data_IF_015906911148
#
_entry.id   IF_015906911148
#
_cell.length_a   1.000
_cell.length_b   1.000
_cell.length_c   1.000
_cell.angle_alpha   90.00
_cell.angle_beta   90.00
_cell.angle_gamma   90.00
#
_symmetry.space_group_name_H-M   'P 1'
#
loop_
_entity.id
_entity.type
_entity.pdbx_description
1 polymer ?
#
# COMPACT_ATOMS: atom_id res chain seq x y z
N UNK A 1 3.57 4.58 -50.19
CA UNK A 1 2.74 5.36 -49.04
C UNK A 1 1.90 4.78 -48.66
N UNK A 2 2.25 4.09 -46.87
CA UNK A 2 1.61 3.05 -46.34
C UNK A 2 1.17 3.86 -44.59
N UNK A 3 0.17 4.15 -44.92
CA UNK A 3 -0.85 4.76 -44.01
C UNK A 3 -0.47 3.65 -42.41
N UNK A 4 0.54 4.21 -41.42
CA UNK A 4 0.50 3.80 -40.29
C UNK A 4 -1.25 4.09 -39.29
N UNK A 5 -1.44 2.63 -39.29
CA UNK A 5 -2.85 3.09 -37.86
C UNK A 5 -2.60 4.13 -37.11
N UNK A 6 -3.25 5.34 -36.74
CA UNK A 6 -3.41 5.96 -36.03
C UNK A 6 -4.26 5.17 -34.46
N UNK A 7 -3.46 4.74 -33.63
CA UNK A 7 -3.96 4.30 -32.30
C UNK A 7 -4.17 5.65 -31.56
N UNK A 8 -5.50 6.09 -31.42
CA UNK A 8 -5.91 7.14 -30.45
C UNK A 8 -5.57 6.14 -29.52
N UNK A 9 -5.05 7.35 -27.97
CA UNK A 9 -4.76 6.40 -26.90
C UNK A 9 -5.95 6.18 -26.06
N UNK A 10 -5.90 5.00 -25.76
CA UNK A 10 -7.51 4.41 -25.04
C UNK A 10 -7.42 4.94 -24.09
N UNK A 11 -8.76 5.39 -24.45
CA UNK A 11 -9.73 6.26 -23.11
C UNK A 11 -9.60 5.70 -21.79
N UNK A 12 -9.32 6.81 -21.22
CA UNK A 12 -9.09 6.86 -19.54
C UNK A 12 -10.73 6.09 -19.13
N UNK A 13 -10.06 4.85 -19.36
CA UNK A 13 -11.56 3.80 -18.66
C UNK A 13 -11.06 3.63 -17.25
N UNK A 14 -11.09 4.81 -16.49
CA UNK A 14 -12.03 4.60 -15.35
C UNK A 14 -11.94 3.10 -14.44
N UNK A 15 -11.18 3.04 -13.63
CA UNK A 15 -11.36 2.52 -12.71
C UNK A 15 -12.33 3.80 -11.55
N UNK A 16 -13.70 3.41 -11.13
CA UNK A 16 -13.72 4.35 -10.23
C UNK A 16 -13.19 4.32 -9.07
N UNK A 17 -13.02 5.70 -9.00
CA UNK A 17 -12.74 5.59 -7.34
C UNK A 17 -14.24 5.22 -6.98
N UNK A 18 -14.52 4.09 -5.95
CA UNK A 18 -15.53 3.52 -5.24
C UNK A 18 -15.21 4.72 -4.44
N UNK A 19 -16.63 5.62 -4.43
CA UNK A 19 -16.95 6.13 -2.98
C UNK A 19 -15.94 5.53 -1.56
N UNK A 20 -14.88 6.54 -0.83
CA UNK A 20 -14.07 5.89 -0.15
C UNK A 20 -14.93 5.29 0.81
N UNK A 21 -14.74 3.83 0.79
CA UNK A 21 -15.40 3.14 1.89
C UNK A 21 -14.90 3.14 3.33
N UNK A 22 -15.60 3.64 4.02
CA UNK A 22 -14.84 3.60 5.64
C UNK A 22 -13.65 2.96 6.12
N UNK A 23 -14.60 1.64 5.71
CA UNK A 23 -14.05 0.40 6.00
C UNK A 23 -13.39 -0.57 4.33
N UNK A 24 -12.06 -0.93 3.88
CA UNK A 24 -12.02 -1.34 3.16
C UNK A 24 -12.34 -3.01 3.10
N UNK A 25 -13.20 -3.33 1.64
CA UNK A 25 -13.93 -4.21 1.63
C UNK A 25 -13.50 -5.64 1.85
N UNK A 26 -11.85 -5.60 2.11
CA UNK A 26 -11.51 -6.68 2.41
C UNK A 26 -11.24 -7.11 4.20
N UNK A 27 -11.60 -5.91 4.69
CA UNK A 27 -11.98 -5.87 6.13
C UNK A 27 -12.75 -6.85 7.01
N UNK A 28 -14.03 -7.00 5.98
CA UNK A 28 -15.42 -7.39 6.52
C UNK A 28 -15.25 -8.60 6.81
N UNK A 29 -14.62 -9.40 6.29
CA UNK A 29 -14.40 -11.07 6.11
C UNK A 29 -13.95 -11.14 7.84
N UNK A 30 -13.02 -10.84 8.12
CA UNK A 30 -12.02 -10.23 9.47
C UNK A 30 -12.70 -9.98 10.38
N UNK A 31 -13.33 -9.19 10.08
CA UNK A 31 -14.02 -8.58 11.62
C UNK A 31 -15.33 -9.44 11.75
N UNK A 32 -15.98 -10.16 10.81
CA UNK A 32 -17.17 -11.02 11.18
C UNK A 32 -16.42 -11.97 12.04
N UNK A 33 -15.53 -12.95 11.37
CA UNK A 33 -14.18 -13.37 12.17
C UNK A 33 -14.11 -12.74 13.68
N UNK A 34 -13.94 -12.34 14.17
CA UNK A 34 -13.37 -11.32 15.38
C UNK A 34 -14.91 -11.04 15.94
N UNK A 35 -16.07 -10.50 15.78
CA UNK A 35 -17.16 -11.25 16.16
C UNK A 35 -17.75 -12.05 16.35
N UNK A 36 -17.35 -13.39 15.49
CA UNK A 36 -17.96 -14.29 16.17
C UNK A 36 -17.34 -15.38 17.08
N UNK A 37 -15.89 -15.11 16.80
CA UNK A 37 -14.88 -15.75 17.69
C UNK A 37 -15.23 -15.00 18.95
N UNK A 38 -15.14 -13.53 19.28
CA UNK A 38 -15.48 -13.34 20.82
C UNK A 38 -17.15 -13.22 21.11
N UNK A 39 -18.06 -13.31 20.28
CA UNK A 39 -19.34 -13.47 20.69
C UNK A 39 -19.49 -15.46 21.21
N UNK A 40 -18.97 -16.08 20.67
CA UNK A 40 -18.66 -17.33 20.95
C UNK A 40 -18.06 -17.86 22.18
N UNK A 41 -16.48 -17.17 22.17
CA UNK A 41 -15.89 -17.29 23.37
C UNK A 41 -16.72 -16.88 24.63
N UNK A 42 -17.36 -15.46 24.62
CA UNK A 42 -17.99 -14.68 25.38
C UNK A 42 -19.20 -15.83 26.32
N UNK A 43 -20.11 -16.07 25.06
CA UNK A 43 -20.92 -16.76 25.74
C UNK A 43 -20.43 -18.24 26.35
N UNK A 44 -19.55 -19.05 25.56
CA UNK A 44 -19.19 -20.55 26.13
C UNK A 44 -18.20 -19.84 27.88
N UNK A 45 -17.77 -18.72 28.21
CA UNK A 45 -16.95 -17.94 29.66
C UNK A 45 -18.23 -17.78 29.94
N UNK A 46 -19.30 -17.29 29.83
CA UNK A 46 -20.90 -16.90 30.34
C UNK A 46 -20.99 -18.52 31.23
N UNK A 47 -21.02 -19.45 30.07
CA UNK A 47 -21.86 -20.59 30.90
C UNK A 47 -21.37 -21.39 31.99
N UNK A 48 -19.92 -21.42 31.43
CA UNK A 48 -18.98 -22.57 32.01
C UNK A 48 -18.04 -21.70 33.47
N UNK A 49 -18.19 -20.65 33.44
CA UNK A 49 -17.51 -19.77 34.58
C UNK A 49 -18.46 -18.50 35.07
N UNK A 50 -19.73 -18.33 34.49
CA UNK A 50 -20.33 -17.42 34.70
C UNK A 50 -20.52 -16.01 34.48
N UNK A 51 -20.98 -15.39 34.81
CA UNK A 51 -21.74 -13.99 34.31
C UNK A 51 -20.61 -12.73 33.74
N UNK A 52 -19.22 -12.24 35.38
CA UNK A 52 -18.48 -11.92 35.29
C UNK A 52 -16.91 -12.16 34.47
N UNK A 53 -17.19 -13.62 33.90
CA UNK A 53 -15.94 -13.77 33.21
C UNK A 53 -16.79 -13.52 31.65
N UNK A 54 -17.48 -14.07 31.24
CA UNK A 54 -18.30 -13.46 29.96
C UNK A 54 -18.23 -12.59 29.79
N UNK A 55 -18.33 -11.68 30.48
CA UNK A 55 -18.68 -9.70 30.30
C UNK A 55 -17.10 -9.70 30.28
N UNK A 56 -16.04 -10.05 30.66
CA UNK A 56 -14.57 -9.95 30.49
C UNK A 56 -14.18 -10.47 29.21
N UNK A 57 -14.68 -11.26 28.94
CA UNK A 57 -14.32 -12.12 27.27
C UNK A 57 -15.16 -11.41 26.38
N UNK A 58 -15.87 -10.94 26.53
CA UNK A 58 -16.89 -10.49 25.52
C UNK A 58 -16.06 -8.43 25.59
N UNK A 59 -15.79 -8.22 26.58
CA UNK A 59 -15.16 -6.62 26.36
C UNK A 59 -13.72 -7.16 25.79
N UNK A 60 -13.07 -8.45 26.22
CA UNK A 60 -11.78 -8.32 24.74
C UNK A 60 -12.15 -8.40 23.17
N UNK A 61 -13.05 -9.18 23.25
CA UNK A 61 -13.25 -9.69 21.76
C UNK A 61 -14.07 -8.64 21.19
N UNK A 62 -14.83 -7.66 21.91
CA UNK A 62 -14.89 -6.17 21.32
C UNK A 62 -13.86 -5.42 21.49
N UNK A 63 -13.19 -5.18 21.89
CA UNK A 63 -11.79 -4.03 21.70
C UNK A 63 -11.26 -4.59 20.72
N UNK A 64 -10.97 -6.36 20.46
CA UNK A 64 -10.02 -6.49 19.27
C UNK A 64 -11.18 -6.32 17.92
N UNK A 65 -12.14 -6.65 18.14
CA UNK A 65 -13.01 -6.23 16.61
C UNK A 65 -13.17 -4.56 16.39
N UNK A 66 -13.23 -3.40 17.54
CA UNK A 66 -13.05 -1.98 17.15
C UNK A 66 -11.92 -2.12 16.54
N UNK A 67 -10.47 -2.41 17.40
CA UNK A 67 -9.19 -2.42 16.47
C UNK A 67 -9.11 -3.00 15.03
N UNK A 68 -9.89 -3.84 15.29
CA UNK A 68 -10.05 -4.68 13.59
C UNK A 68 -10.49 -3.59 12.46
N UNK A 69 -11.63 -3.00 12.98
CA UNK A 69 -12.44 -2.18 11.80
C UNK A 69 -11.58 -1.12 11.97
N UNK A 70 -10.45 0.23 13.02
CA UNK A 70 -9.58 0.62 12.98
C UNK A 70 -8.64 0.61 11.60
N UNK A 71 -8.36 -1.14 11.81
CA UNK A 71 -7.24 -1.34 11.38
C UNK A 71 -7.39 -1.15 9.62
N UNK A 72 -8.51 -1.82 9.21
CA UNK A 72 -9.07 -1.31 8.20
C UNK A 72 -9.88 -0.84 7.12
N UNK A 73 -9.44 0.68 7.92
CA UNK A 73 -10.36 1.80 7.63
C UNK A 73 -9.51 2.55 6.29
N UNK A 74 -10.61 3.10 5.77
CA UNK A 74 -9.62 3.82 4.54
C UNK A 74 -10.51 5.25 4.63
N UNK A 75 -9.73 6.20 5.04
CA UNK A 75 -10.67 7.29 4.93
C UNK A 75 -10.23 8.89 3.67
N UNK A 76 -11.25 8.80 3.05
CA UNK A 76 -10.92 9.67 2.18
C UNK A 76 -9.56 10.46 2.11
N UNK A 77 -9.02 10.80 0.88
CA UNK A 77 -8.06 11.43 0.63
C UNK A 77 -7.84 12.92 -0.46
N UNK A 78 -7.39 13.96 -0.18
CA UNK A 78 -7.01 14.92 -1.05
C UNK A 78 -5.57 14.70 -1.36
N UNK A 79 -5.41 14.41 -2.89
CA UNK A 79 -4.19 14.35 -3.91
C UNK A 79 -3.65 15.68 -3.96
N UNK A 80 -2.75 16.03 -3.83
CA UNK A 80 -2.01 16.90 -4.85
C UNK A 80 -2.32 16.95 -6.08
N UNK A 81 -2.66 17.75 -7.21
CA UNK A 81 -2.92 18.27 -8.53
C UNK A 81 -1.75 18.28 -9.16
N UNK A 82 -1.24 18.52 -9.04
CA UNK A 82 0.85 18.90 -9.10
C UNK A 82 1.23 17.46 -9.74
N UNK A 83 1.29 17.44 -11.01
CA UNK A 83 1.72 16.33 -11.98
C UNK A 83 3.00 15.99 -11.75
N UNK A 84 3.89 17.08 -11.15
CA UNK A 84 5.53 17.17 -10.62
C UNK A 84 5.60 16.07 -9.60
N UNK A 85 4.42 15.98 -8.57
CA UNK A 85 4.59 15.58 -7.51
C UNK A 85 4.40 13.78 -7.61
N UNK A 86 6.09 13.00 -6.93
CA UNK A 86 5.59 11.98 -6.64
C UNK A 86 5.22 11.71 -4.58
N UNK A 87 3.46 11.16 -4.65
CA UNK A 87 3.06 10.91 -3.69
C UNK A 87 3.02 9.79 -2.99
N UNK A 88 3.21 10.08 -1.68
CA UNK A 88 3.39 8.80 -0.57
C UNK A 88 1.87 7.67 -0.64
N UNK A 89 2.79 6.22 -1.26
CA UNK A 89 2.16 5.47 -1.72
C UNK A 89 1.25 4.87 0.07
N UNK A 90 1.59 5.42 0.70
CA UNK A 90 1.54 4.73 2.39
C UNK A 90 1.31 5.82 3.93
N UNK A 91 0.45 5.63 4.31
CA UNK A 91 0.88 5.85 5.60
C UNK A 91 2.14 5.81 6.24
N UNK A 92 2.57 5.94 6.95
CA UNK A 92 3.66 5.71 7.86
C UNK A 92 4.66 6.61 8.12
N UNK A 93 5.98 6.40 8.64
CA UNK A 93 7.15 6.67 8.78
C UNK A 93 8.38 6.56 7.40
N UNK A 94 8.76 7.74 7.33
CA UNK A 94 10.15 7.31 6.64
C UNK A 94 11.31 6.56 7.30
N UNK A 95 11.97 5.50 6.65
CA UNK A 95 12.83 4.60 7.46
C UNK A 95 14.03 4.60 6.69
N UNK A 96 13.90 5.16 5.23
CA UNK A 96 15.47 5.25 4.79
C UNK A 96 15.06 5.79 3.52
N UNK A 97 15.92 6.67 3.21
CA UNK A 97 16.19 7.76 1.82
C UNK A 97 17.52 6.78 1.40
N UNK A 98 18.00 6.57 0.44
CA UNK A 98 19.33 6.43 -0.01
C UNK A 98 18.93 5.61 -1.56
N UNK A 99 20.03 5.69 -2.42
CA UNK A 99 20.44 5.23 -3.50
C UNK A 99 20.17 3.46 -3.68
N UNK A 100 19.12 2.99 -4.33
CA UNK A 100 19.05 1.43 -4.49
C UNK A 100 18.89 0.77 -5.69
N UNK A 101 19.13 -0.61 -6.21
CA UNK A 101 19.25 -0.99 -7.59
C UNK A 101 17.49 -1.40 -7.73
N UNK A 102 16.72 -1.00 -8.61
CA UNK A 102 15.21 -1.44 -8.38
C UNK A 102 15.10 -3.23 -8.43
N UNK A 103 14.53 -3.55 -8.62
CA UNK A 103 13.88 -5.04 -8.57
C UNK A 103 13.95 -5.25 -9.62
N UNK A 104 14.46 -6.44 -10.47
CA UNK A 104 14.32 -6.68 -11.91
C UNK A 104 13.47 -6.80 -12.42
N UNK A 105 12.39 -7.22 -11.18
CA UNK A 105 10.95 -7.80 -12.03
C UNK A 105 9.98 -6.39 -12.66
N UNK A 106 10.89 -5.39 -12.19
CA UNK A 106 10.04 -4.13 -12.15
C UNK A 106 10.10 -3.49 -13.86
N UNK A 107 11.55 -3.78 -14.53
CA UNK A 107 11.86 -3.47 -15.53
C UNK A 107 12.23 -1.71 -15.87
N UNK A 108 12.56 -1.40 -14.82
CA UNK A 108 12.70 0.36 -14.29
C UNK A 108 14.29 0.38 -14.84
N UNK A 109 14.98 0.91 -16.13
CA UNK A 109 16.27 1.34 -16.65
C UNK A 109 16.88 2.07 -15.06
N UNK A 110 18.18 2.06 -14.70
CA UNK A 110 18.92 2.69 -13.84
C UNK A 110 19.42 1.71 -13.14
N UNK A 111 20.74 2.29 -12.67
CA UNK A 111 20.83 1.67 -10.85
C UNK A 111 21.35 2.66 -10.36
N UNK A 112 21.36 2.49 -9.08
CA UNK A 112 21.44 3.42 -7.82
C UNK A 112 20.41 4.30 -7.60
N UNK A 113 19.01 3.99 -8.23
CA UNK A 113 17.71 4.89 -8.07
C UNK A 113 17.71 5.32 -6.37
N UNK A 114 17.28 6.77 -6.00
CA UNK A 114 16.84 7.21 -4.96
C UNK A 114 15.62 6.39 -4.41
N UNK A 115 15.77 6.07 -3.59
CA UNK A 115 14.52 4.78 -2.84
C UNK A 115 14.32 5.24 -1.68
N UNK A 116 12.65 5.61 -1.56
CA UNK A 116 12.24 6.06 -0.53
C UNK A 116 11.82 4.68 0.48
N UNK A 117 11.61 4.49 1.57
CA UNK A 117 10.77 3.48 2.30
C UNK A 117 10.22 3.80 3.10
N UNK A 118 8.93 3.36 2.91
CA UNK A 118 7.48 3.85 4.11
C UNK A 118 7.17 2.54 5.09
N UNK A 119 7.59 2.87 6.65
CA UNK A 119 7.10 1.78 7.31
C UNK A 119 6.09 1.74 7.79
N UNK A 120 4.88 1.27 7.86
CA UNK A 120 3.41 1.34 8.04
C UNK A 120 3.60 0.66 9.52
N UNK A 121 3.19 0.91 10.53
CA UNK A 121 2.77 0.28 12.24
C UNK A 121 1.49 -0.64 11.85
N UNK A 122 0.89 -1.39 13.24
CA UNK A 122 -0.40 -1.81 12.86
C UNK A 122 -1.28 -0.75 13.19
N UNK A 123 -1.07 -0.06 13.78
CA UNK A 123 -2.18 1.22 13.72
C UNK A 123 -2.31 2.71 12.60
N UNK A 124 -1.71 2.33 11.62
CA UNK A 124 -1.03 3.31 10.22
C UNK A 124 -2.37 2.60 9.30
N UNK A 125 -3.29 3.43 8.43
CA UNK A 125 -3.81 2.84 7.37
C UNK A 125 -2.86 2.12 6.40
N UNK A 126 -3.29 0.81 5.77
CA UNK A 126 -2.71 0.05 5.48
C UNK A 126 -3.23 -0.28 3.49
N UNK A 127 -4.01 0.69 3.17
CA UNK A 127 -4.63 0.70 2.28
C UNK A 127 -3.40 1.47 1.25
N UNK A 128 -3.11 0.87 0.19
CA UNK A 128 -1.72 1.90 -0.87
C UNK A 128 -2.39 2.28 -1.50
N UNK A 129 -1.81 3.21 -2.51
CA UNK A 129 -2.20 4.72 -3.11
C UNK A 129 -1.06 4.87 -4.22
N UNK A 130 -1.45 5.32 -5.47
CA UNK A 130 -0.75 4.94 -6.78
C UNK A 130 0.01 6.35 -6.13
N UNK A 131 1.77 6.73 -6.71
CA UNK A 131 2.28 7.68 -5.95
C UNK A 131 2.43 9.01 -7.40
N UNK A 132 1.92 8.36 -8.52
CA UNK A 132 1.72 9.61 -9.73
C UNK A 132 0.63 9.11 -10.42
N UNK A 133 0.14 9.75 -11.23
CA UNK A 133 -1.08 9.51 -12.23
C UNK A 133 0.03 8.41 -13.67
N UNK A 134 -0.70 7.43 -14.01
CA UNK A 134 0.17 6.71 -15.03
C UNK A 134 -0.41 5.67 -15.45
N UNK A 135 0.18 4.70 -16.49
CA UNK A 135 -0.14 3.20 -16.66
C UNK A 135 0.67 2.29 -16.01
N UNK A 136 0.13 1.34 -15.56
CA UNK A 136 1.22 0.41 -14.96
C UNK A 136 1.68 -0.23 -16.10
N UNK A 137 3.01 -0.52 -16.19
CA UNK A 137 4.12 -1.49 -17.12
C UNK A 137 4.56 -2.60 -16.57
N UNK A 138 4.46 -2.75 -15.01
CA UNK A 138 4.67 -3.97 -14.47
C UNK A 138 3.95 -4.23 -13.38
N UNK A 139 3.64 -5.60 -12.91
CA UNK A 139 2.87 -5.87 -11.72
C UNK A 139 3.37 -7.25 -11.66
N UNK A 140 4.46 -7.85 -10.51
CA UNK A 140 4.89 -8.98 -10.09
C UNK A 140 4.78 -9.36 -8.79
N UNK A 141 4.24 -10.72 -8.65
CA UNK A 141 4.60 -10.44 -7.01
C UNK A 141 5.75 -12.14 -6.97
N UNK A 142 6.18 -12.07 -6.05
CA UNK A 142 7.04 -12.85 -5.30
C UNK A 142 6.72 -13.35 -4.02
N UNK A 143 6.83 -14.44 -4.02
CA UNK A 143 6.66 -15.35 -2.62
C UNK A 143 7.79 -14.92 -2.02
N UNK A 144 7.77 -15.09 -0.58
CA UNK A 144 8.67 -14.60 0.62
C UNK A 144 8.98 -15.24 1.44
N UNK A 145 9.43 -14.73 2.71
CA UNK A 145 9.57 -15.19 4.17
C UNK A 145 8.98 -13.99 4.78
N UNK A 146 8.85 -14.19 5.90
CA UNK A 146 7.96 -12.96 6.80
C UNK A 146 9.03 -12.53 8.00
N UNK A 147 9.96 -11.64 7.48
CA UNK A 147 10.83 -11.22 8.29
C UNK A 147 10.36 -9.67 8.57
N UNK A 148 10.75 -8.83 9.95
CA UNK A 148 10.46 -7.33 10.16
C UNK A 148 10.77 -6.85 8.68
N UNK A 149 9.58 -5.89 8.50
CA UNK A 149 9.64 -5.09 7.55
C UNK A 149 10.79 -3.92 7.30
N UNK A 150 10.80 -3.08 9.07
CA UNK A 150 11.60 -2.27 8.84
C UNK A 150 13.34 -2.96 8.88
N UNK A 151 13.51 -3.58 8.02
CA UNK A 151 15.38 -4.18 8.00
C UNK A 151 15.42 -3.88 6.60
N UNK A 152 16.60 -3.81 6.26
CA UNK A 152 16.86 -3.37 4.89
C UNK A 152 16.89 -5.50 4.25
N UNK A 153 16.90 -6.23 4.63
CA UNK A 153 16.75 -7.37 4.35
C UNK A 153 15.67 -8.03 3.90
N UNK A 154 14.79 -7.38 4.67
CA UNK A 154 12.95 -7.57 4.26
C UNK A 154 13.09 -7.84 2.79
N UNK A 155 13.45 -5.88 1.81
CA UNK A 155 13.45 -6.07 0.63
C UNK A 155 13.79 -6.92 -0.13
N UNK A 156 14.59 -7.74 -0.19
CA UNK A 156 15.10 -9.26 -1.04
C UNK A 156 14.12 -10.42 -0.25
N UNK A 157 13.94 -10.36 1.00
CA UNK A 157 13.43 -11.98 1.22
C UNK A 157 11.89 -12.05 1.63
N UNK A 158 11.34 -11.16 1.44
CA UNK A 158 10.62 -10.96 2.41
C UNK A 158 8.85 -11.41 1.18
N UNK A 159 7.93 -11.78 1.24
CA UNK A 159 6.90 -11.56 0.62
C UNK A 159 6.88 -10.33 0.02
N UNK A 160 6.75 -10.14 -1.45
CA UNK A 160 6.56 -8.75 -2.13
C UNK A 160 5.63 -9.07 -3.45
N UNK A 161 4.90 -7.62 -3.41
CA UNK A 161 4.31 -6.85 -4.88
C UNK A 161 5.14 -5.95 -5.45
N UNK A 162 5.81 -5.83 -6.41
CA UNK A 162 6.27 -5.00 -7.25
C UNK A 162 5.48 -4.49 -8.12
N UNK A 163 5.38 -3.33 -8.33
CA UNK A 163 4.87 -2.32 -9.65
C UNK A 163 5.38 -1.35 -10.27
N UNK A 164 5.62 -1.34 -11.56
CA UNK A 164 6.32 -0.08 -11.88
C UNK A 164 5.00 0.66 -12.58
N UNK A 165 5.40 1.78 -12.81
CA UNK A 165 4.27 3.01 -13.48
C UNK A 165 5.28 3.67 -14.51
N UNK A 166 4.45 4.22 -15.55
CA UNK A 166 4.73 5.15 -16.12
C UNK A 166 3.83 6.21 -16.32
N UNK A 167 4.36 7.44 -16.20
CA UNK A 167 3.67 9.17 -15.71
C UNK A 167 2.93 9.31 -17.68
N UNK A 168 2.69 9.78 -17.73
CA UNK A 168 2.21 10.85 -19.17
C UNK A 168 3.70 11.67 -19.45
N UNK A 169 3.90 12.16 -18.77
CA UNK A 169 5.58 12.48 -18.93
C UNK A 169 6.66 11.67 -19.18
N UNK A 170 6.27 10.52 -18.96
CA UNK A 170 7.30 9.37 -19.28
C UNK A 170 8.30 9.10 -18.46
N UNK A 171 8.26 9.49 -17.08
CA UNK A 171 8.89 8.88 -15.94
C UNK A 171 8.48 7.39 -15.21
N UNK A 172 9.40 6.83 -15.01
CA UNK A 172 9.01 5.53 -14.44
C UNK A 172 9.45 5.40 -12.87
N UNK A 173 8.55 5.28 -12.49
CA UNK A 173 8.48 4.91 -10.67
C UNK A 173 7.99 3.71 -10.83
N UNK A 174 9.04 3.47 -9.50
CA UNK A 174 8.87 1.56 -9.13
C UNK A 174 8.33 1.92 -7.43
N UNK A 175 6.61 0.66 -7.13
CA UNK A 175 6.54 1.13 -6.08
C UNK A 175 6.78 -0.52 -5.58
N UNK A 176 7.10 -1.29 -4.68
CA UNK A 176 7.22 -2.38 -3.83
C UNK A 176 7.03 -2.62 -2.44
N UNK A 177 5.42 -3.45 -2.78
CA UNK A 177 4.98 -3.34 -1.20
C UNK A 177 5.35 -4.98 -0.54
N UNK A 178 6.26 -4.74 0.28
CA UNK A 178 6.94 -5.71 1.49
C UNK A 178 6.12 -6.18 2.72
N UNK A 179 5.52 -7.52 2.49
CA UNK A 179 4.89 -7.82 4.11
C UNK A 179 6.11 -8.12 4.82
N UNK A 180 5.34 -7.82 6.18
CA UNK A 180 6.16 -8.28 7.18
C UNK A 180 5.84 -9.19 8.40
N UNK A 181 6.51 -9.01 9.26
CA UNK A 181 6.41 -10.47 10.18
C UNK A 181 4.96 -11.20 10.38
N UNK A 182 3.99 -10.53 10.67
CA UNK A 182 2.71 -10.18 11.07
C UNK A 182 1.94 -10.39 9.77
N UNK A 183 2.35 -9.86 8.70
CA UNK A 183 1.75 -9.30 7.52
C UNK A 183 1.88 -10.82 6.75
N UNK A 184 0.62 -11.73 6.45
CA UNK A 184 0.54 -12.93 5.73
C UNK A 184 -0.51 -13.14 4.23
N UNK A 185 -0.20 -11.51 3.58
CA UNK A 185 -1.07 -11.02 2.67
C UNK A 185 -0.92 -10.11 2.01
N UNK A 186 -0.61 -9.76 0.90
CA UNK A 186 -0.59 -8.30 -0.08
C UNK A 186 -1.74 -8.94 -0.88
N UNK A 187 -2.61 -7.87 -0.42
CA UNK A 187 -4.04 -7.73 -1.74
C UNK A 187 -3.55 -6.62 -2.70
N UNK A 188 -3.62 -7.50 -4.24
CA UNK A 188 -3.12 -6.81 -5.34
C UNK A 188 -4.65 -6.52 -6.03
N UNK A 189 -4.78 -5.31 -6.54
CA UNK A 189 -5.75 -4.66 -6.81
C UNK A 189 -5.61 -4.08 -8.50
N UNK A 190 -4.01 -4.11 -9.40
CA UNK A 190 -3.57 -3.67 -10.72
C UNK A 190 -3.10 -5.11 -11.12
N UNK A 191 -3.12 -4.32 -12.44
CA UNK A 191 -2.23 -5.47 -13.72
C UNK A 191 -1.38 -4.24 -14.53
N UNK A 192 -0.30 -5.32 -15.34
CA UNK A 192 -0.18 -4.22 -16.78
C UNK A 192 -1.25 -3.87 -17.27
N UNK A 193 -0.70 -2.76 -17.92
CA UNK A 193 -2.11 -1.87 -18.57
C UNK A 193 -2.88 -1.19 -17.98
N UNK A 194 -2.97 -1.43 -16.65
CA UNK A 194 -4.19 -0.70 -16.00
C UNK A 194 -3.64 0.40 -15.93
N UNK A 195 -4.66 1.59 -16.13
CA UNK A 195 -4.48 3.46 -15.85
C UNK A 195 -4.59 3.70 -14.17
N UNK A 196 -3.82 4.64 -13.82
CA UNK A 196 -3.87 4.91 -12.11
C UNK A 196 -4.42 6.59 -12.11
N UNK A 197 -4.74 7.05 -11.42
CA UNK A 197 -4.66 8.68 -10.80
C UNK A 197 -3.84 8.42 -10.01
N UNK A 198 -2.85 9.66 -9.35
CA UNK A 198 -2.63 10.25 -8.14
C UNK A 198 -3.26 9.78 -7.11
N UNK A 199 -3.09 9.34 -5.83
CA UNK A 199 -3.80 8.88 -4.71
C UNK A 199 -4.79 7.73 -4.64
N UNK A 200 -4.89 7.20 -6.10
CA UNK A 200 -6.02 5.89 -6.04
C UNK A 200 -5.63 4.61 -5.94
N UNK A 201 -6.21 3.94 -5.61
CA UNK A 201 -5.98 2.58 -4.34
C UNK A 201 -5.42 1.67 -5.44
N UNK A 202 -4.04 1.17 -5.16
CA UNK A 202 -3.73 -0.12 -5.95
C UNK A 202 -3.14 -1.10 -5.13
N UNK A 203 -3.50 -1.46 -3.99
CA UNK A 203 -3.65 -2.44 -2.85
C UNK A 203 -3.55 -1.89 -1.82
N UNK A 204 -3.51 -3.22 -0.77
CA UNK A 204 -3.50 -3.27 0.80
C UNK A 204 -2.74 -4.49 1.50
N UNK A 205 -1.76 -4.38 2.27
CA UNK A 205 -0.96 -4.60 3.00
C UNK A 205 -1.52 -5.31 3.98
N UNK A 206 -1.75 -6.46 4.87
CA UNK A 206 -2.25 -6.89 5.91
C UNK A 206 -0.82 -6.79 7.21
N UNK A 207 -0.97 -6.20 7.96
CA UNK A 207 -0.11 -6.04 9.32
C UNK A 207 0.99 -6.03 9.61
N UNK A 208 1.69 -4.71 9.39
CA UNK A 208 2.96 -4.22 9.60
C UNK A 208 3.89 -4.64 8.19
N UNK A 209 4.34 -3.53 7.32
CA UNK A 209 4.24 -3.74 6.12
C UNK A 209 5.63 -2.48 6.26
N UNK A 210 5.82 -2.52 4.94
CA UNK A 210 6.70 -1.36 3.89
C UNK A 210 6.41 -1.33 2.00
N UNK A 211 6.59 -0.21 2.41
CA UNK A 211 6.44 0.14 0.85
C UNK A 211 7.79 1.11 0.48
N UNK A 212 8.92 0.57 -0.60
CA UNK A 212 9.45 0.87 -1.15
C UNK A 212 9.25 1.77 -2.38
N UNK A 213 9.38 3.19 -2.41
CA UNK A 213 9.33 3.71 -3.58
C UNK A 213 10.74 4.02 -4.47
N UNK A 214 10.87 3.95 -5.54
CA UNK A 214 12.15 3.79 -6.27
C UNK A 214 11.73 5.26 -7.46
N UNK A 215 12.73 6.01 -7.62
CA UNK A 215 12.33 7.50 -7.98
C UNK A 215 12.91 7.20 -9.38
N UNK A 216 12.72 7.92 -10.47
CA UNK A 216 13.52 8.30 -11.77
C UNK A 216 14.67 9.31 -11.57
N UNK A 217 15.66 9.10 -12.12
CA UNK A 217 16.86 10.14 -12.10
C UNK A 217 16.33 11.27 -12.16
N UNK A 218 17.20 12.05 -11.20
CA UNK A 218 16.74 13.64 -11.93
C UNK A 218 16.03 14.06 -10.59
N UNK A 219 15.50 12.91 -10.06
CA UNK A 219 13.65 13.31 -8.79
C UNK A 219 14.94 14.19 -7.79
N UNK A 220 13.70 15.03 -7.21
CA UNK A 220 14.10 15.60 -5.85
C UNK A 220 13.58 15.01 -4.54
N UNK A 221 14.11 14.80 -3.75
CA UNK A 221 13.60 14.32 -2.56
C UNK A 221 13.30 14.99 -1.44
N UNK A 222 11.74 14.96 -0.98
CA UNK A 222 11.07 16.43 -0.48
C UNK A 222 10.75 16.01 1.19
N UNK A 223 10.94 14.33 1.27
CA UNK A 223 11.44 14.30 2.65
C UNK A 223 12.50 13.64 2.97
N UNK A 224 12.65 13.66 5.03
CA UNK A 224 13.69 13.15 5.45
C UNK A 224 13.48 12.17 6.21
N UNK A 225 14.17 11.23 6.78
CA UNK A 225 14.24 9.73 7.67
C UNK A 225 13.40 10.42 8.61
N UNK A 226 12.14 9.59 9.60
CA UNK A 226 11.66 10.06 10.88
C UNK A 226 10.11 10.50 10.44
N UNK A 227 10.09 11.11 9.18
CA UNK A 227 9.12 12.39 8.60
C UNK A 227 7.95 11.05 8.79
N UNK A 228 6.70 11.52 9.00
CA UNK A 228 5.52 11.22 9.00
C UNK A 228 4.64 10.93 7.61
N UNK A 229 4.40 10.71 6.85
CA UNK A 229 3.57 10.64 5.33
C UNK A 229 1.76 9.66 5.73
N UNK A 230 1.36 10.31 4.57
CA UNK A 230 -0.22 10.12 4.67
C UNK A 230 -0.09 9.40 2.95
N UNK A 231 -0.35 8.17 2.72
CA UNK A 231 -0.97 7.86 1.69
C UNK A 231 -1.84 8.64 0.77
N UNK A 232 -1.76 8.69 -0.51
CA UNK A 232 -1.98 9.55 -1.08
C UNK A 232 -2.10 11.29 -1.23
N UNK A 233 -1.94 11.83 0.22
CA UNK A 233 -1.54 13.47 0.29
C UNK A 233 0.23 13.62 0.40
N UNK A 234 0.90 13.35 1.37
CA UNK A 234 2.22 13.70 1.16
C UNK A 234 2.78 13.65 -0.03
N UNK A 235 3.42 14.36 -0.44
CA UNK A 235 4.50 14.77 -1.81
C UNK A 235 5.61 14.25 -1.00
N UNK A 236 6.61 13.21 -1.35
CA UNK A 236 7.78 12.72 -1.35
C UNK A 236 8.93 12.98 -2.43
N UNK A 237 8.57 13.37 -3.11
CA UNK A 237 9.43 13.57 -4.03
C UNK A 237 8.65 14.84 -5.36
N UNK A 238 9.81 15.34 -5.92
CA UNK A 238 9.78 15.96 -7.47
C UNK A 238 10.13 15.47 -8.45
N UNK A 239 9.51 15.38 -9.09
CA UNK A 239 10.26 14.88 -10.69
C UNK A 239 10.94 15.53 -11.37
N UNK A 240 11.91 15.30 -12.24
CA UNK A 240 13.08 16.68 -13.31
C UNK A 240 11.73 16.86 -14.05
N UNK A 241 11.71 17.91 -14.82
CA UNK A 241 11.34 18.54 -15.92
C UNK A 241 11.81 18.16 -17.07
#
# INVERSE_FOLDING_TARGET
>A
MTHAPNTAPASLSTLRDDPSPIIAREGWPIVAVFVLIGGVASAAAWHFAGAPVGAVVGGIGLVLTLWCLWFFRDPARRTPSDASLVIAPADGVVVSVSPADPPGELGIPGQGLQRVCIFMNVFNVHVNRAPAAGVITAAAYREGKFFNASLDKASEQNERFSVAMRTESGHAIGCVQIAGLVARRIVRKVKPGDTLRAGQRYGLIRFGSRVDVYLPPGSEVLVKLGQATLAGETPIARLAV
#
